data_IF_504790858053
#
_entry.id   IF_504790858053
#
_cell.length_a   1.000
_cell.length_b   1.000
_cell.length_c   1.000
_cell.angle_alpha   90.00
_cell.angle_beta   90.00
_cell.angle_gamma   90.00
#
_symmetry.space_group_name_H-M   'P 1'
#
loop_
_entity.id
_entity.type
_entity.pdbx_description
1 polymer ?
#
# COMPACT_ATOMS: atom_id res chain seq x y z
N UNK A 1 32.67 -31.47 -14.62
CA UNK A 1 32.06 -32.24 -15.56
C UNK A 1 30.32 -32.08 -14.92
N UNK A 2 30.06 -31.35 -15.03
CA UNK A 2 28.48 -30.73 -14.35
C UNK A 2 26.95 -31.38 -15.49
N UNK A 3 26.29 -31.81 -14.60
CA UNK A 3 25.22 -32.52 -15.01
C UNK A 3 23.89 -30.94 -15.12
N UNK A 4 23.42 -30.80 -16.63
CA UNK A 4 22.62 -29.78 -16.38
C UNK A 4 21.22 -29.93 -15.96
N UNK A 5 20.96 -29.50 -15.02
CA UNK A 5 19.45 -29.56 -14.37
C UNK A 5 18.34 -29.70 -14.51
N UNK A 6 17.77 -30.78 -15.05
CA UNK A 6 16.42 -30.67 -16.11
C UNK A 6 15.38 -30.11 -15.58
N UNK A 7 14.58 -28.96 -16.15
CA UNK A 7 13.59 -28.49 -15.81
C UNK A 7 12.62 -29.30 -15.88
N UNK A 8 11.77 -29.58 -15.41
CA UNK A 8 10.65 -30.43 -15.49
C UNK A 8 9.36 -30.26 -16.34
N UNK A 9 9.21 -30.15 -17.33
CA UNK A 9 8.29 -30.26 -18.30
C UNK A 9 6.64 -29.96 -18.00
N UNK A 10 6.33 -30.93 -16.91
CA UNK A 10 5.03 -30.49 -16.05
C UNK A 10 4.32 -29.63 -15.59
N UNK A 11 5.29 -28.75 -14.67
CA UNK A 11 5.53 -27.87 -13.96
C UNK A 11 5.37 -26.24 -14.54
N UNK A 12 5.80 -26.41 -15.81
CA UNK A 12 5.81 -25.45 -17.30
C UNK A 12 4.19 -25.13 -17.57
N UNK A 13 4.31 -26.82 -18.33
CA UNK A 13 2.64 -26.85 -18.62
C UNK A 13 1.76 -26.09 -17.51
N UNK A 14 1.52 -26.19 -16.28
CA UNK A 14 0.70 -25.66 -15.47
C UNK A 14 0.65 -24.73 -15.08
N UNK A 15 1.87 -23.70 -15.04
CA UNK A 15 1.87 -22.57 -15.03
C UNK A 15 1.24 -21.74 -16.25
N UNK A 16 1.94 -22.13 -17.52
CA UNK A 16 1.09 -21.58 -18.93
C UNK A 16 -0.90 -21.54 -18.38
N UNK A 17 -1.10 -22.55 -17.81
CA UNK A 17 -2.60 -22.84 -17.82
C UNK A 17 -2.98 -21.99 -16.99
N UNK A 18 -2.34 -21.71 -15.71
CA UNK A 18 -2.90 -20.83 -14.49
C UNK A 18 -2.66 -19.31 -14.93
N UNK A 19 -1.66 -19.21 -15.89
CA UNK A 19 -1.55 -17.70 -16.07
C UNK A 19 -2.88 -17.46 -17.08
N UNK A 20 -3.14 -18.60 -18.40
CA UNK A 20 -4.11 -18.33 -18.93
C UNK A 20 -5.33 -18.09 -18.75
N UNK A 21 -5.90 -18.89 -17.88
CA UNK A 21 -7.15 -18.64 -17.12
C UNK A 21 -7.17 -17.60 -16.35
N UNK A 22 -6.11 -17.41 -15.29
CA UNK A 22 -5.95 -16.04 -15.08
C UNK A 22 -6.15 -14.84 -15.85
N UNK A 23 -5.83 -14.46 -16.90
CA UNK A 23 -5.84 -13.57 -17.73
C UNK A 23 -7.25 -13.48 -18.42
N UNK A 24 -7.88 -14.74 -18.78
CA UNK A 24 -9.33 -14.77 -19.37
C UNK A 24 -10.22 -14.54 -18.23
N UNK A 25 -9.85 -14.47 -16.71
CA UNK A 25 -10.84 -14.03 -15.83
C UNK A 25 -10.31 -12.94 -15.64
N UNK A 26 -9.46 -11.90 -16.02
CA UNK A 26 -9.40 -10.44 -15.81
C UNK A 26 -9.86 -10.11 -16.89
N UNK A 27 -9.54 -10.21 -17.93
CA UNK A 27 -10.19 -9.99 -19.02
C UNK A 27 -11.79 -10.18 -19.44
N UNK A 28 -12.68 -11.15 -19.16
CA UNK A 28 -13.97 -11.05 -18.47
C UNK A 28 -14.17 -9.73 -17.73
N UNK A 29 -13.65 -9.41 -16.73
CA UNK A 29 -13.99 -8.51 -15.63
C UNK A 29 -14.14 -7.00 -16.59
N UNK A 30 -12.42 -6.98 -16.87
CA UNK A 30 -12.36 -5.83 -18.24
C UNK A 30 -13.25 -5.93 -18.99
N UNK A 31 -13.56 -6.51 -19.66
CA UNK A 31 -14.68 -6.45 -21.12
C UNK A 31 -16.15 -6.13 -20.20
N UNK A 32 -16.56 -6.65 -19.35
CA UNK A 32 -17.96 -6.04 -18.82
C UNK A 32 -17.81 -4.70 -18.00
N UNK A 33 -16.87 -4.26 -17.72
CA UNK A 33 -16.47 -2.97 -17.01
C UNK A 33 -16.57 -1.90 -18.21
N UNK A 34 -15.86 -2.34 -19.30
CA UNK A 34 -16.10 -0.98 -20.77
C UNK A 34 -17.01 -1.16 -21.51
N UNK A 35 -17.89 -2.61 -21.43
CA UNK A 35 -18.95 -2.30 -21.53
C UNK A 35 -20.17 -1.59 -20.96
N UNK A 36 -19.93 -1.10 -19.69
CA UNK A 36 -20.87 -0.45 -19.25
C UNK A 36 -20.43 1.46 -19.00
N UNK A 37 -19.62 1.51 -19.43
CA UNK A 37 -18.92 2.81 -19.67
C UNK A 37 -19.79 3.78 -20.41
N UNK A 38 -20.43 4.70 -19.65
CA UNK A 38 -21.12 5.89 -20.68
C UNK A 38 -20.03 6.57 -21.44
N UNK A 39 -20.18 6.92 -22.55
CA UNK A 39 -19.77 7.58 -23.70
C UNK A 39 -17.94 8.30 -23.56
N UNK A 40 -18.38 9.60 -22.32
CA UNK A 40 -17.55 10.29 -21.99
C UNK A 40 -16.28 9.59 -21.30
N UNK A 41 -16.88 8.02 -20.58
CA UNK A 41 -15.72 8.02 -19.54
C UNK A 41 -14.79 6.97 -20.66
N UNK A 42 -15.34 6.38 -22.08
CA UNK A 42 -14.55 5.93 -22.43
C UNK A 42 -13.97 6.79 -23.59
N UNK A 43 -14.54 8.32 -23.80
CA UNK A 43 -13.52 9.16 -24.31
C UNK A 43 -12.52 9.60 -23.44
N UNK A 44 -12.64 9.27 -22.12
CA UNK A 44 -11.38 10.00 -21.08
C UNK A 44 -10.27 8.78 -21.03
N UNK A 45 -10.83 7.37 -21.15
CA UNK A 45 -9.59 6.67 -21.15
C UNK A 45 -8.78 6.37 -22.56
N UNK A 46 -9.60 6.28 -23.62
CA UNK A 46 -8.90 6.71 -25.10
C UNK A 46 -8.43 7.97 -24.93
N UNK A 47 -8.27 8.94 -24.65
CA UNK A 47 -7.49 9.94 -24.37
C UNK A 47 -6.24 10.22 -23.30
N UNK A 48 -6.65 9.11 -22.11
CA UNK A 48 -5.40 9.23 -21.78
C UNK A 48 -4.33 8.25 -22.28
N UNK A 49 -3.07 9.22 -21.74
CA UNK A 49 -1.67 8.39 -22.52
C UNK A 49 -1.67 6.75 -21.71
N UNK A 50 -1.00 6.30 -22.38
CA UNK A 50 -0.40 4.53 -21.60
C UNK A 50 -0.59 4.91 -20.40
N UNK A 51 -1.13 5.43 -19.49
CA UNK A 51 -1.49 5.25 -18.02
C UNK A 51 -2.36 4.39 -17.75
N UNK A 52 -2.07 2.85 -17.19
CA UNK A 52 -2.80 2.05 -16.95
C UNK A 52 -3.63 2.53 -15.30
N UNK A 53 -2.97 2.90 -14.72
CA UNK A 53 -3.58 4.00 -13.14
C UNK A 53 -4.32 4.68 -13.64
N UNK A 54 -4.71 5.83 -14.93
CA UNK A 54 -6.11 6.16 -14.94
C UNK A 54 -6.70 6.05 -15.86
N UNK A 55 -6.59 4.86 -16.21
CA UNK A 55 -8.00 3.35 -16.92
C UNK A 55 -8.63 2.70 -15.67
N UNK A 56 -7.13 2.61 -14.56
CA UNK A 56 -8.08 1.68 -13.30
C UNK A 56 -8.77 2.80 -12.89
N UNK A 57 -8.40 3.79 -12.35
CA UNK A 57 -9.48 4.58 -11.57
C UNK A 57 -10.65 5.29 -12.43
N UNK A 58 -10.99 5.14 -13.69
CA UNK A 58 -11.63 5.83 -14.93
C UNK A 58 -12.68 4.70 -14.71
N UNK A 59 -12.17 3.28 -14.69
CA UNK A 59 -13.18 2.22 -14.65
C UNK A 59 -13.54 1.83 -12.57
N UNK A 60 -12.98 2.46 -11.90
CA UNK A 60 -13.18 1.93 -10.11
C UNK A 60 -14.27 2.91 -10.33
N UNK A 61 -14.34 4.34 -10.95
CA UNK A 61 -15.84 5.06 -10.68
C UNK A 61 -16.62 4.93 -11.82
N UNK A 62 -16.66 4.64 -12.62
CA UNK A 62 -17.88 3.81 -13.43
C UNK A 62 -19.11 3.39 -13.38
N UNK A 63 -19.94 3.87 -13.24
CA UNK A 63 -21.13 3.24 -13.24
C UNK A 63 -21.88 1.79 -13.78
N UNK A 64 -20.67 0.67 -13.59
CA UNK A 64 -21.03 -0.81 -13.87
C UNK A 64 -21.67 -1.16 -13.01
N UNK A 65 -22.91 -2.21 -13.94
CA UNK A 65 -23.84 -2.87 -13.03
C UNK A 65 -23.55 -4.13 -12.57
N UNK A 66 -22.26 -4.91 -13.40
CA UNK A 66 -21.63 -6.21 -12.85
C UNK A 66 -20.31 -5.99 -11.77
N UNK A 67 -20.70 -7.01 -10.44
CA UNK A 67 -19.43 -7.00 -9.16
C UNK A 67 -19.58 -5.68 -8.25
N UNK A 68 -20.45 -5.45 -7.62
CA UNK A 68 -20.17 -4.48 -6.81
C UNK A 68 -18.96 -4.74 -6.02
N UNK A 69 -18.45 -6.19 -6.08
CA UNK A 69 -17.17 -6.48 -4.54
C UNK A 69 -16.19 -5.95 -5.80
N UNK A 70 -15.89 -6.41 -6.95
CA UNK A 70 -14.82 -5.85 -7.88
C UNK A 70 -14.50 -4.55 -7.73
N UNK A 71 -15.24 -3.79 -7.69
CA UNK A 71 -15.63 -2.00 -7.84
C UNK A 71 -14.72 -1.59 -6.23
N UNK A 72 -15.55 -2.03 -5.23
CA UNK A 72 -15.24 -2.21 -3.81
C UNK A 72 -13.70 -2.10 -3.53
N UNK A 73 -13.11 -3.47 -4.15
CA UNK A 73 -11.84 -3.84 -4.32
C UNK A 73 -10.68 -2.83 -4.50
N UNK A 74 -11.42 -2.98 -6.03
CA UNK A 74 -10.31 -1.86 -7.33
C UNK A 74 -10.28 -0.16 -6.32
N UNK A 75 -11.24 0.35 -5.78
CA UNK A 75 -11.25 1.23 -5.13
C UNK A 75 -10.53 0.74 -4.08
N UNK A 76 -10.41 0.19 -2.97
CA UNK A 76 -9.39 0.07 -2.25
C UNK A 76 -7.68 -0.01 -2.40
N UNK A 77 -7.93 -0.62 -3.41
CA UNK A 77 -6.37 -0.83 -3.39
C UNK A 77 -6.30 0.78 -5.06
N UNK A 78 -6.72 1.30 -5.28
CA UNK A 78 -6.73 2.88 -5.76
C UNK A 78 -6.19 4.06 -4.41
N UNK A 79 -7.15 3.62 -3.66
CA UNK A 79 -7.10 4.41 -1.85
C UNK A 79 -5.65 3.96 -1.40
N UNK A 80 -5.42 2.64 -1.33
CA UNK A 80 -3.78 1.75 -0.47
C UNK A 80 -2.62 2.69 -1.78
N UNK A 81 -2.55 2.75 -3.35
CA UNK A 81 -2.12 3.04 -4.15
C UNK A 81 -1.49 4.17 -3.73
N UNK A 82 -2.35 5.29 -3.64
CA UNK A 82 -2.87 6.89 -3.14
C UNK A 82 -1.73 7.09 -1.65
N UNK A 83 -2.49 6.40 -0.79
CA UNK A 83 -1.61 6.63 0.95
C UNK A 83 -0.54 6.21 0.12
N UNK A 84 0.09 5.20 -0.78
CA UNK A 84 1.71 4.49 -0.65
C UNK A 84 2.50 5.84 -1.17
N UNK A 85 1.59 6.74 -2.12
CA UNK A 85 2.68 8.07 -2.74
C UNK A 85 2.64 8.69 -2.39
N UNK A 86 2.03 9.31 -0.85
CA UNK A 86 2.03 10.73 -0.31
C UNK A 86 3.18 10.44 0.32
N UNK A 87 3.86 12.11 0.61
CA UNK A 87 5.03 12.12 1.68
C UNK A 87 5.93 11.42 1.08
N UNK A 88 6.61 11.05 -0.16
CA UNK A 88 7.62 10.94 -0.13
C UNK A 88 7.45 9.75 -0.72
N UNK A 89 6.67 8.61 -1.04
CA UNK A 89 5.96 7.55 -1.72
C UNK A 89 6.63 6.25 -0.71
N UNK A 90 7.21 5.19 -1.31
CA UNK A 90 8.06 3.94 -0.56
C UNK A 90 9.30 3.82 -0.80
N UNK A 91 10.11 3.31 -0.12
CA UNK A 91 11.38 2.91 0.07
C UNK A 91 11.56 1.04 -0.27
N UNK A 92 12.39 0.94 -1.36
CA UNK A 92 13.05 -0.75 -1.17
C UNK A 92 13.38 -0.89 0.34
N UNK A 93 13.88 -2.54 0.71
CA UNK A 93 14.46 -2.76 1.89
C UNK A 93 15.81 -2.27 1.93
N UNK A 94 17.12 -2.03 0.36
CA UNK A 94 18.20 -1.66 0.70
C UNK A 94 17.89 -0.41 0.43
N UNK A 95 16.96 0.75 -0.03
CA UNK A 95 17.16 1.77 0.51
C UNK A 95 16.89 2.36 1.68
N UNK A 96 16.15 1.56 2.49
CA UNK A 96 15.81 1.65 3.57
C UNK A 96 16.71 1.27 4.98
N UNK A 97 17.49 0.07 4.10
CA UNK A 97 18.97 0.23 5.13
C UNK A 97 20.17 1.03 4.76
N UNK A 98 20.20 1.36 3.80
CA UNK A 98 21.45 2.44 3.45
C UNK A 98 21.30 3.85 4.27
N UNK A 99 19.94 4.08 4.34
CA UNK A 99 19.27 5.41 5.41
C UNK A 99 19.56 4.98 6.40
N UNK A 100 19.01 4.37 7.07
CA UNK A 100 19.13 3.99 8.54
C UNK A 100 20.93 3.51 9.19
N UNK A 101 21.61 3.35 7.75
CA UNK A 101 23.23 2.47 8.17
C UNK A 101 23.07 1.07 8.49
N UNK A 102 22.26 0.38 8.07
CA UNK A 102 21.99 -0.84 8.79
C UNK A 102 21.88 -2.12 7.09
N UNK A 103 21.69 -3.07 7.99
CA UNK A 103 21.41 -4.38 7.16
C UNK A 103 19.98 -4.39 6.83
N UNK A 104 19.88 -4.99 5.18
CA UNK A 104 18.25 -5.54 4.85
C UNK A 104 17.75 -6.29 6.21
N UNK A 105 18.65 -7.08 6.55
CA UNK A 105 18.49 -8.10 7.85
C UNK A 105 17.89 -7.73 8.87
N UNK A 106 18.72 -6.34 8.93
CA UNK A 106 18.21 -5.41 10.44
C UNK A 106 16.53 -4.21 10.03
N UNK A 107 16.62 -4.59 9.04
CA UNK A 107 15.01 -3.84 8.05
C UNK A 107 14.52 -4.63 8.83
N UNK A 108 14.40 -5.81 8.55
CA UNK A 108 13.46 -6.98 8.21
C UNK A 108 13.15 -7.25 10.10
N UNK A 109 14.45 -7.11 10.55
CA UNK A 109 13.98 -7.50 12.45
C UNK A 109 13.19 -6.42 13.16
N UNK A 110 13.50 -4.96 12.45
CA UNK A 110 12.63 -4.13 13.13
C UNK A 110 11.31 -4.41 12.87
N UNK A 111 11.21 -4.42 11.59
CA UNK A 111 9.54 -4.35 10.94
C UNK A 111 8.82 -5.72 11.85
N UNK A 112 9.64 -7.07 11.69
CA UNK A 112 8.93 -7.75 12.93
C UNK A 112 9.01 -7.53 14.14
N UNK A 113 9.45 -6.85 14.42
CA UNK A 113 9.52 -6.01 16.18
C UNK A 113 8.50 -5.13 16.10
N UNK A 114 8.12 -4.56 14.94
CA UNK A 114 7.10 -3.67 15.20
C UNK A 114 7.61 -2.57 15.30
N UNK A 115 8.87 -1.94 15.25
CA UNK A 115 9.86 -0.72 15.15
C UNK A 115 9.91 -0.24 14.25
N UNK A 116 9.58 -0.47 13.20
CA UNK A 116 9.54 -0.17 11.45
C UNK A 116 8.03 -0.57 10.75
N UNK A 117 7.46 0.22 10.44
CA UNK A 117 5.78 0.32 9.17
C UNK A 117 6.46 -0.19 7.95
N UNK A 118 6.13 -1.52 7.70
CA UNK A 118 6.22 -2.07 6.24
C UNK A 118 5.36 -2.67 5.83
N UNK A 119 5.22 -2.11 4.41
CA UNK A 119 3.58 -2.49 3.87
C UNK A 119 3.88 -3.83 2.49
N UNK A 120 2.91 -4.54 3.21
CA UNK A 120 3.51 -5.62 2.00
C UNK A 120 3.08 -5.76 0.35
N UNK A 121 4.47 -5.39 -0.36
CA UNK A 121 4.21 -5.61 -1.98
C UNK A 121 4.23 -6.69 -2.83
N UNK A 122 4.23 -6.63 -3.97
CA UNK A 122 4.17 -7.30 -4.96
C UNK A 122 5.58 -8.58 -4.96
N UNK A 123 6.67 -7.92 -4.49
CA UNK A 123 8.17 -8.33 -4.47
C UNK A 123 8.59 -8.59 -3.00
N UNK A 124 7.76 -8.37 -2.03
CA UNK A 124 8.25 -8.44 -0.60
C UNK A 124 7.73 -7.00 0.12
N UNK A 125 8.42 -6.58 1.12
CA UNK A 125 7.82 -5.21 1.86
C UNK A 125 8.44 -4.01 1.35
N UNK A 126 7.68 -3.26 1.70
CA UNK A 126 8.03 -1.69 1.35
C UNK A 126 7.80 -0.72 2.18
N UNK A 127 8.90 0.20 2.44
CA UNK A 127 8.84 0.98 3.79
C UNK A 127 8.22 2.41 3.28
N UNK A 128 7.15 2.94 3.95
CA UNK A 128 6.55 3.80 3.79
C UNK A 128 8.02 5.58 3.78
N UNK A 129 8.39 6.22 2.85
CA UNK A 129 9.06 7.09 2.93
C UNK A 129 9.41 8.27 4.52
N UNK A 130 7.96 8.58 4.77
CA UNK A 130 7.95 9.48 5.67
C UNK A 130 8.01 8.84 7.18
N UNK A 131 7.89 8.10 7.19
CA UNK A 131 9.18 7.33 7.91
C UNK A 131 10.12 7.82 8.83
N UNK A 132 10.72 7.99 7.68
CA UNK A 132 12.24 8.57 7.89
C UNK A 132 12.52 9.72 7.93
N UNK A 133 13.53 10.46 7.99
CA UNK A 133 14.39 12.13 8.21
C UNK A 133 15.75 11.67 7.35
N UNK A 134 16.51 12.64 7.05
CA UNK A 134 17.79 12.54 6.65
C UNK A 134 19.19 11.46 7.96
N UNK A 135 18.47 12.02 8.85
CA UNK A 135 19.26 11.48 10.28
C UNK A 135 18.36 10.20 10.84
N UNK A 136 18.26 9.48 10.03
CA UNK A 136 17.51 8.17 10.48
C UNK A 136 15.75 8.21 10.70
N UNK A 137 15.49 7.38 11.28
CA UNK A 137 13.87 7.44 12.03
C UNK A 137 12.94 8.62 12.62
N UNK A 138 12.42 8.83 11.92
CA UNK A 138 11.25 10.22 12.56
C UNK A 138 11.25 10.21 14.02
N UNK A 139 11.38 11.12 14.84
CA UNK A 139 11.51 11.13 16.25
C UNK A 139 10.04 10.82 16.50
N UNK A 140 9.51 10.14 17.84
CA UNK A 140 8.65 9.51 18.24
C UNK A 140 7.86 8.25 17.49
N UNK A 141 8.09 8.38 16.01
CA UNK A 141 7.33 7.22 15.26
C UNK A 141 7.41 6.09 15.87
N UNK A 142 8.52 5.18 16.50
CA UNK A 142 8.84 3.81 17.00
C UNK A 142 7.74 3.53 18.12
N UNK A 143 7.77 4.68 19.23
CA UNK A 143 7.00 5.07 20.23
C UNK A 143 5.50 4.96 19.83
N UNK A 144 5.38 5.99 18.93
CA UNK A 144 3.66 5.36 18.23
C UNK A 144 3.22 4.45 17.98
N UNK A 145 4.48 3.62 17.04
CA UNK A 145 3.93 2.25 16.42
C UNK A 145 4.08 1.23 17.79
N UNK A 146 4.38 1.51 18.37
CA UNK A 146 4.47 0.79 20.19
C UNK A 146 3.03 1.05 20.76
N UNK A 147 2.38 1.89 20.86
CA UNK A 147 0.95 2.06 21.02
C UNK A 147 -0.01 1.39 19.98
N UNK A 148 -0.22 1.27 18.89
CA UNK A 148 -0.73 1.16 17.85
C UNK A 148 -0.90 -0.19 17.32
N UNK A 149 0.33 -0.92 18.61
CA UNK A 149 0.65 -2.25 18.32
C UNK A 149 -0.98 -3.30 18.33
N UNK A 150 -1.35 -3.95 17.34
CA UNK A 150 -1.99 -4.86 17.45
C UNK A 150 -3.37 -4.17 16.20
N UNK A 151 -2.68 -2.88 15.55
CA UNK A 151 -3.81 -2.23 14.50
C UNK A 151 -3.06 -2.88 13.43
N UNK A 152 -4.23 -3.27 12.68
CA UNK A 152 -3.65 -3.84 10.72
C UNK A 152 -2.82 -2.60 10.44
N UNK A 153 -1.71 -3.53 9.36
CA UNK A 153 -0.81 -2.21 8.58
C UNK A 153 -1.48 -0.99 8.04
N UNK A 154 -2.73 -0.93 7.45
CA UNK A 154 -3.31 -0.08 6.31
C UNK A 154 -4.00 0.91 7.89
N UNK A 155 -4.64 0.34 8.99
CA UNK A 155 -4.57 1.29 9.76
C UNK A 155 -3.72 2.45 10.24
N UNK A 156 -2.51 1.31 10.45
CA UNK A 156 -1.74 2.60 10.82
C UNK A 156 -1.00 3.74 9.76
N UNK A 157 -1.28 2.86 8.60
CA UNK A 157 -0.79 3.88 7.16
C UNK A 157 -1.84 5.12 7.42
N UNK A 158 -3.62 4.97 7.33
CA UNK A 158 -4.01 5.43 7.44
C UNK A 158 -4.05 7.03 8.78
N UNK A 159 -3.66 6.16 9.71
CA UNK A 159 -4.00 6.84 11.28
C UNK A 159 -2.66 8.08 11.02
N UNK A 160 -1.45 7.93 10.25
CA UNK A 160 -0.33 8.93 9.99
C UNK A 160 -0.80 9.73 9.14
N UNK A 161 -1.46 9.88 7.97
CA UNK A 161 -1.25 10.31 6.53
C UNK A 161 -3.09 10.71 6.86
N UNK A 162 -4.29 10.64 7.35
CA UNK A 162 -4.74 11.39 7.52
C UNK A 162 -5.31 12.53 8.74
N UNK A 163 -6.34 13.40 8.72
CA UNK A 163 -5.63 14.31 9.77
C UNK A 163 -7.41 13.37 10.98
N UNK A 164 -6.78 13.92 12.19
CA UNK A 164 -7.71 13.34 13.06
C UNK A 164 -8.17 14.39 14.07
N UNK A 165 -9.90 13.81 14.65
CA UNK A 165 -10.34 14.99 15.20
C UNK A 165 -9.55 15.09 17.12
N UNK A 166 -8.80 13.57 17.35
CA UNK A 166 -8.24 13.42 18.74
C UNK A 166 -6.80 14.55 18.44
N UNK A 167 -6.33 14.29 17.05
CA UNK A 167 -5.03 15.19 16.59
C UNK A 167 -5.15 16.44 16.87
N UNK A 168 -6.39 17.35 16.55
CA UNK A 168 -6.53 18.55 16.56
C UNK A 168 -7.14 18.63 15.43
N UNK A 169 -7.35 17.81 14.40
CA UNK A 169 -7.91 17.88 12.88
C UNK A 169 -6.59 18.11 12.04
N UNK A 170 -5.24 17.80 12.44
CA UNK A 170 -4.17 17.71 11.96
C UNK A 170 -3.54 16.25 12.17
N UNK A 171 -3.06 16.08 10.68
CA UNK A 171 -2.14 14.51 10.09
C UNK A 171 -1.18 14.69 11.51
N UNK A 172 -1.52 12.87 12.58
CA UNK A 172 -0.50 12.63 13.14
C UNK A 172 0.74 12.83 12.61
N UNK A 173 1.58 12.72 11.15
CA UNK A 173 2.73 12.48 10.71
C UNK A 173 3.24 13.75 10.90
N UNK A 174 2.35 14.89 10.74
CA UNK A 174 3.01 16.23 11.09
C UNK A 174 3.12 17.36 12.25
N UNK A 175 2.14 15.96 13.16
CA UNK A 175 2.27 16.83 14.64
C UNK A 175 3.94 16.20 14.60
N UNK A 176 4.08 15.06 14.35
CA UNK A 176 5.28 14.28 14.86
C UNK A 176 6.86 14.94 14.09
N UNK A 177 6.41 15.53 12.43
CA UNK A 177 7.54 16.43 11.68
C UNK A 177 7.56 17.63 13.02
N UNK A 178 6.60 18.17 13.18
CA UNK A 178 6.94 19.40 14.33
C UNK A 178 7.46 19.37 16.04
N UNK A 179 7.22 17.87 15.84
CA UNK A 179 7.74 17.75 17.26
C UNK A 179 6.80 17.72 18.67
N UNK A 180 5.41 17.48 18.23
CA UNK A 180 4.48 17.58 19.37
C UNK A 180 3.83 16.72 19.61
N UNK A 181 5.28 15.28 19.66
CA UNK A 181 4.99 13.89 20.22
C UNK A 181 3.72 13.74 21.66
N UNK A 182 3.43 14.59 22.22
CA UNK A 182 2.57 13.87 23.20
C UNK A 182 0.57 14.17 22.65
N UNK A 183 0.77 15.05 21.69
CA UNK A 183 -0.63 15.21 20.72
C UNK A 183 -0.42 13.77 19.61
N UNK A 184 0.54 13.28 19.34
CA UNK A 184 0.74 12.26 18.50
C UNK A 184 0.10 10.98 19.82
N UNK A 185 1.22 11.03 20.50
CA UNK A 185 0.94 9.97 21.53
C UNK A 185 -0.90 10.03 22.00
N UNK A 186 -1.41 11.15 22.64
CA UNK A 186 -2.74 10.62 23.37
C UNK A 186 -3.44 10.52 22.15
N UNK A 187 -3.55 10.85 20.69
CA UNK A 187 -4.58 10.36 19.22
C UNK A 187 -3.87 8.56 19.10
N UNK A 188 -2.88 8.56 19.21
CA UNK A 188 -2.49 7.06 19.28
C UNK A 188 -3.64 6.08 20.25
N UNK A 189 -3.71 6.30 21.20
CA UNK A 189 -4.16 6.18 22.38
C UNK A 189 -5.37 5.84 22.07
N UNK A 190 -6.58 6.86 21.57
CA UNK A 190 -7.68 7.06 21.60
C UNK A 190 -8.24 6.38 20.50
N UNK A 191 -7.44 6.26 19.23
CA UNK A 191 -7.39 5.42 17.84
C UNK A 191 -7.47 4.02 18.08
N UNK A 192 -6.29 3.28 19.26
CA UNK A 192 -6.44 1.72 19.60
C UNK A 192 -7.62 1.53 20.46
N UNK A 193 -8.27 2.68 21.61
CA UNK A 193 -9.36 2.14 21.89
C UNK A 193 -10.41 1.94 20.98
N UNK A 194 -10.82 2.68 19.92
CA UNK A 194 -11.97 2.59 18.77
C UNK A 194 -12.00 1.68 18.12
N UNK A 195 -11.02 0.76 17.95
CA UNK A 195 -10.72 -0.38 17.18
C UNK A 195 -10.63 -1.43 17.96
N UNK A 196 -10.54 -1.57 19.58
CA UNK A 196 -10.79 -2.82 19.97
C UNK A 196 -12.52 -2.87 20.54
N UNK A 197 -13.46 -2.00 19.97
CA UNK A 197 -14.87 -2.11 20.57
C UNK A 197 -15.76 -2.98 19.07
#
# INVERSE_FOLDING_TARGET
METPSATNPETDGERTLDEAALLARVMRYFDGAIRGLRRRDRMVILRASDDFWTVMETLALAPVAESAEFKVRLRGALAKRKLLQMDGGVLSPSTAAALLGVSRQAVSQRRAAGRLLGVEGPRGYLYPAWQFTDRGMLPGFEDTLRVLRGEDTWSIVTFFLESDAAAGNERPLDLLRTGRLDAVARAAELYGEQAAV
#
